data_IF_287898830075
#
_entry.id   IF_287898830075
#
_cell.length_a   1.000
_cell.length_b   1.000
_cell.length_c   1.000
_cell.angle_alpha   90.00
_cell.angle_beta   90.00
_cell.angle_gamma   90.00
#
_symmetry.space_group_name_H-M   'P 1'
#
loop_
_entity.id
_entity.type
_entity.pdbx_description
1 polymer ?
#
# COMPACT_ATOMS: atom_id res chain seq x y z
N UNK A 1 -6.00 -7.76 8.28
CA UNK A 1 -4.76 -7.46 7.14
C UNK A 1 -4.22 -8.55 7.22
N UNK A 2 -2.92 -8.98 6.68
CA UNK A 2 -2.23 -9.85 6.21
C UNK A 2 -0.42 -10.01 6.97
N UNK A 3 -0.49 -8.43 7.47
CA UNK A 3 0.95 -7.91 7.71
C UNK A 3 1.01 -7.70 9.11
N UNK A 4 1.64 -7.73 9.95
CA UNK A 4 2.22 -7.48 10.76
C UNK A 4 3.79 -7.31 11.02
N UNK A 5 4.59 -6.36 12.31
CA UNK A 5 5.63 -5.86 12.02
C UNK A 5 6.85 -7.12 12.12
N UNK A 6 6.26 -8.38 12.70
CA UNK A 6 7.12 -9.51 12.59
C UNK A 6 7.21 -10.00 11.56
N UNK A 7 6.23 -9.98 10.42
CA UNK A 7 6.43 -10.85 8.94
C UNK A 7 7.10 -9.68 8.20
N UNK A 8 6.82 -8.42 8.55
CA UNK A 8 7.47 -7.01 8.17
C UNK A 8 8.97 -7.17 8.03
N UNK A 9 9.45 -7.30 9.46
CA UNK A 9 10.94 -7.63 9.08
C UNK A 9 11.59 -8.75 8.74
N UNK A 10 10.78 -9.43 8.42
CA UNK A 10 11.20 -11.26 7.69
C UNK A 10 11.47 -10.46 6.30
N UNK A 11 10.45 -9.94 5.96
CA UNK A 11 10.12 -9.71 4.70
C UNK A 11 11.40 -8.99 4.36
N UNK A 12 11.44 -8.14 4.82
CA UNK A 12 12.62 -6.78 4.57
C UNK A 12 13.97 -7.78 4.90
N UNK A 13 14.48 -8.15 5.59
CA UNK A 13 15.56 -9.54 5.91
C UNK A 13 16.04 -10.19 4.98
N UNK A 14 14.59 -11.15 4.17
CA UNK A 14 15.15 -11.31 2.70
C UNK A 14 14.98 -10.59 1.32
N UNK A 15 15.11 -9.85 1.32
CA UNK A 15 14.99 -8.64 0.16
C UNK A 15 13.35 -8.11 -0.31
N UNK A 16 12.33 -8.87 0.36
CA UNK A 16 11.07 -8.41 -0.35
C UNK A 16 10.24 -7.08 0.20
N UNK A 17 9.68 -6.69 -0.77
CA UNK A 17 9.10 -5.17 -0.21
C UNK A 17 7.81 -5.78 0.64
N UNK A 18 7.44 -5.06 1.20
CA UNK A 18 6.49 -4.85 1.78
C UNK A 18 5.38 -3.31 2.09
N UNK A 19 4.23 -2.97 2.12
CA UNK A 19 3.90 -1.96 2.91
C UNK A 19 3.39 -2.08 4.07
N UNK A 20 3.51 -1.19 5.10
CA UNK A 20 3.18 -1.33 6.72
C UNK A 20 1.41 -1.09 6.81
N UNK A 21 0.60 -1.35 7.15
CA UNK A 21 -0.35 -0.71 7.76
C UNK A 21 -0.55 0.59 8.40
N UNK A 22 -1.59 1.21 8.56
CA UNK A 22 -1.27 2.49 9.61
C UNK A 22 -2.50 2.31 10.28
N UNK A 23 -2.60 1.76 11.10
CA UNK A 23 -4.03 1.04 11.75
C UNK A 23 -3.49 1.24 13.11
N UNK A 24 -2.19 0.57 13.54
CA UNK A 24 -1.42 1.44 14.60
C UNK A 24 -0.90 2.04 14.50
N UNK A 25 -1.53 3.38 15.37
CA UNK A 25 -0.52 4.57 15.14
C UNK A 25 0.26 4.75 16.16
N UNK A 26 0.29 4.20 17.43
CA UNK A 26 1.40 4.39 17.92
C UNK A 26 2.48 3.38 17.85
N UNK A 27 2.39 2.54 17.33
CA UNK A 27 3.43 1.47 16.76
C UNK A 27 4.24 1.69 15.63
N UNK A 28 3.65 2.72 14.87
CA UNK A 28 4.40 3.32 13.36
C UNK A 28 5.60 3.81 13.69
N UNK A 29 5.59 4.46 14.88
CA UNK A 29 7.21 5.49 14.89
C UNK A 29 8.12 4.53 16.02
N UNK A 30 8.03 3.82 17.21
CA UNK A 30 8.86 2.23 17.72
C UNK A 30 9.33 1.51 15.99
N UNK A 31 8.34 1.10 15.25
CA UNK A 31 8.63 0.14 13.82
C UNK A 31 9.86 0.77 13.42
N UNK A 32 9.81 2.27 13.05
CA UNK A 32 11.11 2.57 11.77
C UNK A 32 12.28 2.45 12.80
N UNK A 33 12.10 2.85 14.46
CA UNK A 33 13.20 2.88 15.10
C UNK A 33 14.18 1.68 14.79
N UNK A 34 13.24 0.29 14.97
CA UNK A 34 13.33 -1.08 15.27
C UNK A 34 14.02 -1.59 13.73
N UNK A 35 13.59 -0.87 12.68
CA UNK A 35 14.16 -1.33 11.05
C UNK A 35 15.61 -0.50 10.97
N UNK A 36 15.73 0.77 11.12
CA UNK A 36 17.05 1.50 11.03
C UNK A 36 17.57 0.90 12.09
N UNK A 37 17.63 0.37 13.18
CA UNK A 37 18.55 -0.22 14.24
C UNK A 37 19.02 -1.65 13.80
N UNK A 38 18.14 -2.49 13.48
CA UNK A 38 18.77 -4.02 12.60
C UNK A 38 18.68 -3.22 10.96
N UNK A 39 19.39 -2.35 10.47
CA UNK A 39 20.14 -1.72 9.68
C UNK A 39 19.19 -2.64 8.41
N UNK A 40 17.46 -2.41 8.58
CA UNK A 40 16.26 -2.75 7.44
C UNK A 40 15.79 -1.66 6.65
N UNK A 41 15.27 -1.59 6.06
CA UNK A 41 14.11 -0.51 5.29
C UNK A 41 13.16 -0.87 6.25
N UNK A 42 12.36 0.70 6.51
CA UNK A 42 11.39 0.51 6.63
C UNK A 42 10.28 1.12 5.54
N UNK A 43 9.02 0.50 5.55
CA UNK A 43 7.58 0.76 4.91
C UNK A 43 6.57 1.06 5.45
N UNK A 44 6.18 2.53 5.78
CA UNK A 44 4.61 3.19 5.83
C UNK A 44 3.69 3.18 5.35
N UNK A 45 2.76 3.41 5.80
CA UNK A 45 1.71 4.22 5.32
C UNK A 45 1.31 5.16 6.14
N UNK A 46 0.69 6.23 5.36
CA UNK A 46 -0.27 7.44 6.00
C UNK A 46 -1.38 7.60 5.01
N UNK A 47 -2.38 8.21 5.97
CA UNK A 47 -3.55 8.83 5.68
C UNK A 47 -3.47 10.22 5.77
N UNK A 48 -4.61 11.22 5.21
CA UNK A 48 -4.27 12.71 4.34
C UNK A 48 -5.27 13.54 5.71
N UNK A 49 -5.53 12.86 7.02
CA UNK A 49 -5.85 14.17 8.07
C UNK A 49 -4.73 14.76 8.50
N UNK A 50 -5.23 15.65 9.29
CA UNK A 50 -4.53 16.67 10.11
C UNK A 50 -3.25 15.90 11.01
N UNK A 51 -3.44 14.87 11.90
CA UNK A 51 -2.84 14.43 12.63
C UNK A 51 -1.95 13.66 11.30
N UNK A 52 -2.27 13.03 10.44
CA UNK A 52 -0.67 12.13 9.49
C UNK A 52 0.50 13.63 9.25
N UNK A 53 -0.20 14.91 9.32
CA UNK A 53 0.60 15.87 8.64
C UNK A 53 1.73 16.03 10.09
N UNK A 54 0.69 15.84 10.90
CA UNK A 54 1.59 16.62 12.53
C UNK A 54 2.45 15.14 12.47
N UNK A 55 2.38 13.95 12.42
CA UNK A 55 3.07 12.75 12.14
C UNK A 55 4.32 12.61 11.33
N UNK A 56 3.83 13.20 9.99
CA UNK A 56 4.85 13.53 9.52
C UNK A 56 6.27 14.59 9.73
N UNK A 57 5.96 15.75 10.17
CA UNK A 57 6.62 16.26 11.50
C UNK A 57 7.54 15.80 12.17
N UNK A 58 6.69 15.34 12.71
CA UNK A 58 6.98 14.66 14.13
C UNK A 58 8.38 13.73 13.94
N UNK A 59 8.17 13.09 12.67
CA UNK A 59 9.34 12.06 11.92
C UNK A 59 10.29 12.58 11.08
N UNK A 60 10.43 14.02 11.05
CA UNK A 60 11.19 15.21 10.65
C UNK A 60 12.58 15.26 11.99
N UNK A 61 11.56 15.81 12.88
CA UNK A 61 12.04 16.07 14.20
C UNK A 61 13.10 15.08 14.51
N UNK A 62 12.57 13.62 14.97
CA UNK A 62 13.51 12.94 15.06
C UNK A 62 14.57 12.00 14.42
N UNK A 63 14.39 12.70 12.76
CA UNK A 63 15.21 12.26 11.63
C UNK A 63 14.91 10.77 11.64
N UNK A 64 14.12 10.44 11.85
CA UNK A 64 13.47 8.98 11.46
C UNK A 64 12.23 8.85 10.34
N UNK A 65 13.19 9.22 9.03
CA UNK A 65 12.78 9.12 7.41
C UNK A 65 12.71 7.70 7.18
N UNK A 66 11.67 7.06 6.95
CA UNK A 66 11.54 6.00 6.25
C UNK A 66 11.62 5.74 4.74
N UNK A 67 12.90 4.72 4.32
CA UNK A 67 12.92 4.74 2.90
C UNK A 67 11.78 4.64 2.35
N UNK A 68 10.97 4.00 2.54
CA UNK A 68 9.19 3.81 1.77
C UNK A 68 8.43 4.48 2.56
N UNK A 69 7.60 5.56 1.65
CA UNK A 69 6.21 5.97 2.71
C UNK A 69 5.11 5.94 1.73
N UNK A 70 3.95 5.71 1.88
CA UNK A 70 2.63 5.29 1.17
C UNK A 70 1.79 5.96 1.24
N UNK A 71 1.24 6.83 0.81
CA UNK A 71 -0.43 7.25 0.86
C UNK A 71 -1.23 6.55 0.72
N UNK A 72 -2.44 5.79 1.59
CA UNK A 72 -2.83 4.58 1.50
C UNK A 72 -4.42 5.16 1.55
N UNK A 73 -5.04 5.35 0.23
CA UNK A 73 -6.19 5.78 1.20
C UNK A 73 -7.53 5.19 -0.64
N UNK A 74 -9.12 5.26 -0.23
CA UNK A 74 -9.32 4.55 -0.79
C UNK A 74 -9.74 5.38 -2.87
N UNK A 75 -9.87 6.82 -2.46
CA UNK A 75 -9.79 7.77 -3.54
C UNK A 75 -8.68 8.36 -3.38
N UNK A 76 -7.44 8.41 -3.98
CA UNK A 76 -6.30 8.80 -4.01
C UNK A 76 -6.07 10.27 -5.06
N UNK A 77 -7.43 10.40 -6.11
CA UNK A 77 -7.88 11.51 -6.81
C UNK A 77 -8.55 12.56 -6.16
N UNK A 78 -7.59 13.07 -5.53
CA UNK A 78 -8.40 14.12 -4.51
C UNK A 78 -6.99 15.38 -3.95
N UNK A 79 -7.52 16.38 -3.53
CA UNK A 79 -6.61 17.51 -3.76
C UNK A 79 -6.01 17.38 -2.07
N UNK A 80 -6.89 16.37 -1.45
CA UNK A 80 -5.81 16.24 -0.03
C UNK A 80 -4.73 15.32 -0.13
N UNK A 81 -5.13 14.27 -1.06
CA UNK A 81 -3.99 13.60 -1.68
C UNK A 81 -2.90 14.12 -1.53
N UNK A 82 -2.73 15.17 -3.29
CA UNK A 82 -2.11 16.31 -3.74
C UNK A 82 -1.59 17.30 -3.06
N UNK A 83 -2.30 17.41 -1.63
CA UNK A 83 -1.43 18.24 -0.75
C UNK A 83 -0.78 17.37 0.01
N UNK A 84 -1.14 16.27 0.51
CA UNK A 84 0.04 15.15 1.60
C UNK A 84 1.51 15.11 0.53
N UNK A 85 1.18 14.71 -0.44
CA UNK A 85 1.85 14.17 -1.69
C UNK A 85 3.33 15.39 -1.59
N UNK A 86 2.87 16.66 -1.75
CA UNK A 86 3.22 17.81 -1.72
C UNK A 86 4.69 17.84 -0.30
N UNK A 87 3.47 18.01 0.33
CA UNK A 87 4.30 17.96 2.08
C UNK A 87 4.96 16.82 2.16
N UNK A 88 5.10 15.55 2.37
CA UNK A 88 5.94 14.47 2.53
C UNK A 88 6.97 14.79 1.33
N UNK A 89 6.71 15.38 0.11
CA UNK A 89 8.31 15.31 -0.69
C UNK A 89 9.00 17.02 -0.50
N UNK A 90 8.08 17.72 0.10
CA UNK A 90 9.10 19.07 0.83
C UNK A 90 9.55 18.60 1.80
N UNK A 91 9.26 17.85 3.30
CA UNK A 91 9.86 17.86 4.29
C UNK A 91 10.39 16.44 4.31
N UNK A 92 10.30 15.26 3.32
CA UNK A 92 10.98 14.12 3.18
C UNK A 92 11.29 13.48 1.99
N UNK A 93 12.00 14.59 1.08
CA UNK A 93 12.56 14.61 0.35
C UNK A 93 13.22 13.18 -0.75
N UNK A 94 13.79 12.14 0.66
CA UNK A 94 14.45 11.34 0.55
C UNK A 94 13.62 9.98 0.31
N UNK A 95 12.65 9.69 0.73
CA UNK A 95 11.92 8.63 0.71
C UNK A 95 11.01 8.68 -0.47
N UNK A 96 10.99 7.50 -0.78
CA UNK A 96 10.30 6.68 -1.88
C UNK A 96 8.75 6.90 -1.74
N UNK A 97 8.11 7.89 -2.34
CA UNK A 97 6.53 7.85 -2.14
C UNK A 97 5.90 7.93 -3.19
N UNK A 98 4.55 6.37 -2.54
CA UNK A 98 3.93 5.22 -2.66
C UNK A 98 2.68 6.28 -2.59
N UNK A 99 1.57 6.73 -3.89
CA UNK A 99 0.07 7.36 -3.50
C UNK A 99 -0.86 6.70 -4.18
N UNK A 100 -2.08 6.28 -3.60
CA UNK A 100 -3.10 6.07 -4.39
C UNK A 100 -4.49 5.89 -3.18
N UNK A 101 -5.44 5.52 -3.73
CA UNK A 101 -5.20 4.59 -4.77
C UNK A 101 -6.54 5.27 -5.85
N UNK A 102 -5.68 4.86 -7.45
CA UNK A 102 -6.18 5.80 -8.33
C UNK A 102 -7.17 4.06 -9.03
N UNK A 103 -8.26 4.87 -10.06
CA UNK A 103 -8.12 4.06 -11.19
C UNK A 103 -8.83 4.87 -12.26
N UNK A 104 -7.78 5.41 -12.95
CA UNK A 104 -7.86 6.30 -14.31
C UNK A 104 -7.14 7.37 -14.45
N UNK A 105 -6.28 7.22 -15.83
CA UNK A 105 -5.20 7.88 -16.15
C UNK A 105 -4.61 9.40 -15.45
N UNK A 106 -5.79 9.79 -15.61
CA UNK A 106 -6.09 11.44 -14.84
C UNK A 106 -5.58 11.47 -13.43
N UNK A 107 -6.10 10.59 -12.67
CA UNK A 107 -5.54 10.38 -11.13
C UNK A 107 -3.71 9.82 -11.42
N UNK A 108 -3.75 9.36 -11.79
CA UNK A 108 -1.65 8.67 -12.17
C UNK A 108 -1.55 10.12 -12.35
N UNK A 109 -1.54 10.57 -13.64
CA UNK A 109 -0.95 12.09 -14.07
C UNK A 109 -0.95 12.92 -12.69
N UNK A 110 -2.09 13.07 -11.85
CA UNK A 110 -2.00 14.24 -11.11
C UNK A 110 -1.32 13.67 -10.01
N UNK A 111 -1.25 12.78 -9.29
CA UNK A 111 -0.39 11.87 -7.96
C UNK A 111 1.16 12.55 -8.84
N UNK A 112 1.79 12.07 -10.27
CA UNK A 112 2.94 11.81 -10.48
C UNK A 112 3.11 13.07 -10.66
N UNK A 113 2.59 14.48 -11.32
CA UNK A 113 3.22 15.86 -11.07
C UNK A 113 2.98 16.38 -9.93
N UNK A 114 2.09 16.00 -8.88
CA UNK A 114 2.51 16.10 -7.23
C UNK A 114 3.30 15.63 -6.86
N UNK A 115 4.01 14.71 -7.04
CA UNK A 115 5.46 14.44 -6.68
C UNK A 115 5.71 12.56 -6.27
N UNK A 116 4.72 12.12 -6.39
CA UNK A 116 4.44 10.47 -5.98
C UNK A 116 5.30 10.44 -7.13
N UNK A 117 6.24 9.19 -6.50
CA UNK A 117 7.26 8.31 -7.16
C UNK A 117 6.64 6.63 -7.76
N UNK A 118 5.90 6.17 -7.05
CA UNK A 118 5.10 5.39 -7.93
C UNK A 118 3.44 5.72 -7.42
N UNK A 119 2.45 4.68 -8.43
CA UNK A 119 0.83 5.28 -8.05
C UNK A 119 0.85 3.49 -7.73
N UNK A 120 -0.68 3.36 -7.03
CA UNK A 120 -1.06 2.50 -6.42
C UNK A 120 -2.69 2.72 -7.66
N UNK A 121 -2.54 1.90 -8.46
CA UNK A 121 -3.84 1.08 -8.65
C UNK A 121 -4.66 0.38 -8.87
N UNK A 122 -5.72 0.49 -8.34
CA UNK A 122 -7.39 -0.29 -7.66
C UNK A 122 -7.88 0.19 -6.83
N UNK A 123 -9.27 0.52 -6.95
CA UNK A 123 -10.12 0.52 -6.13
C UNK A 123 -11.24 -0.33 -6.13
N UNK A 124 -10.89 -1.33 -4.47
CA UNK A 124 -11.79 -1.87 -3.59
C UNK A 124 -11.91 -4.03 -4.62
N UNK A 125 -10.81 -3.48 -5.61
CA UNK A 125 -10.87 -4.99 -6.50
C UNK A 125 -10.66 -6.36 -4.56
N UNK A 126 -10.02 -6.07 -4.41
CA UNK A 126 -9.58 -6.80 -2.82
C UNK A 126 -10.73 -7.86 -2.24
N UNK A 127 -10.60 -8.96 -1.92
CA UNK A 127 -11.26 -9.71 -1.46
C UNK A 127 -12.26 -9.27 -0.33
N UNK A 128 -11.56 -8.40 0.48
CA UNK A 128 -11.82 -8.12 1.89
C UNK A 128 -12.22 -6.45 1.57
N UNK A 129 -12.13 -5.84 0.79
CA UNK A 129 -12.43 -4.65 0.73
C UNK A 129 -13.69 -3.83 0.66
N UNK A 130 -14.25 -3.03 1.83
CA UNK A 130 -15.33 -2.87 1.81
C UNK A 130 -15.81 -1.20 0.83
N UNK A 131 -14.70 -0.49 -0.12
CA UNK A 131 -14.95 0.20 -0.56
C UNK A 131 -16.16 0.53 -1.95
N UNK A 132 -15.89 -0.74 -2.28
CA UNK A 132 -17.27 -0.91 -3.41
C UNK A 132 -18.68 -1.53 -3.15
N UNK A 133 -18.76 -1.76 -1.62
CA UNK A 133 -19.87 -1.72 -1.03
C UNK A 133 -20.47 -0.72 -0.32
N UNK A 134 -19.37 0.14 0.11
CA UNK A 134 -19.80 1.43 0.92
C UNK A 134 -20.38 2.30 -0.41
N UNK A 135 -19.70 2.88 -1.49
CA UNK A 135 -19.32 3.74 -2.37
C UNK A 135 -19.73 3.58 -3.87
N UNK A 136 -20.72 2.08 -3.86
CA UNK A 136 -20.97 1.97 -5.61
C UNK A 136 -19.83 1.54 -6.31
N UNK A 137 -18.80 2.39 -6.15
CA UNK A 137 -17.75 2.11 -6.63
C UNK A 137 -16.82 1.29 -6.72
N UNK A 138 -16.10 0.99 -7.92
CA UNK A 138 -14.55 -0.62 -7.77
C UNK A 138 -14.54 -0.51 -9.12
N UNK A 139 -12.87 -1.10 -8.81
CA UNK A 139 -12.73 -1.24 -10.20
C UNK A 139 -12.41 -3.19 -10.56
N UNK A 140 -12.71 -3.80 -9.67
CA UNK A 140 -12.94 -5.25 -9.56
C UNK A 140 -13.32 -6.02 -10.34
N UNK A 141 -13.95 -5.67 -11.73
CA UNK A 141 -14.68 -6.25 -12.67
C UNK A 141 -14.00 -6.10 -13.77
N UNK A 142 -13.13 -5.10 -13.57
CA UNK A 142 -12.49 -4.53 -15.10
C UNK A 142 -10.48 -3.52 -14.01
N UNK A 143 -10.02 -4.08 -13.18
CA UNK A 143 -9.22 -4.59 -12.87
C UNK A 143 -8.23 -4.24 -13.64
N UNK A 144 -8.07 -5.18 -14.61
CA UNK A 144 -7.00 -5.09 -15.77
C UNK A 144 -6.71 -4.37 -16.66
N UNK A 145 -8.09 -3.88 -16.85
CA UNK A 145 -8.31 -2.46 -17.77
C UNK A 145 -7.59 -1.52 -17.64
N UNK A 146 -7.96 -1.39 -16.24
CA UNK A 146 -7.45 0.04 -15.05
C UNK A 146 -6.02 0.02 -15.16
N UNK A 147 -5.31 -0.77 -14.75
CA UNK A 147 -3.75 -0.89 -14.86
C UNK A 147 -3.54 -1.18 -16.30
N UNK A 148 -3.99 -1.61 -17.15
CA UNK A 148 -3.56 -1.23 -18.92
C UNK A 148 -3.68 0.18 -18.94
N UNK A 149 -4.73 1.13 -18.70
CA UNK A 149 -4.93 2.70 -19.05
C UNK A 149 -3.69 3.71 -18.42
N UNK A 150 -4.24 2.69 -17.15
CA UNK A 150 -2.84 4.00 -16.01
C UNK A 150 -1.47 3.26 -16.40
N UNK A 151 -0.76 2.45 -16.55
CA UNK A 151 0.33 1.78 -16.98
C UNK A 151 0.42 2.86 -18.38
N UNK A 152 -0.25 2.97 -19.60
CA UNK A 152 -0.01 3.86 -20.82
C UNK A 152 0.27 5.27 -20.21
N UNK A 153 -0.60 5.84 -19.50
CA UNK A 153 -0.95 7.58 -19.07
C UNK A 153 1.03 7.55 -18.20
N UNK A 154 1.26 6.38 -17.25
CA UNK A 154 2.36 6.81 -16.54
C UNK A 154 3.81 7.27 -16.96
N UNK A 155 4.40 7.91 -16.31
CA UNK A 155 5.72 7.96 -16.32
C UNK A 155 6.60 6.94 -15.38
N UNK A 156 6.27 6.93 -14.20
CA UNK A 156 6.60 6.49 -13.42
C UNK A 156 6.05 4.99 -12.77
N UNK A 157 6.55 3.96 -11.94
CA UNK A 157 5.87 2.63 -11.55
C UNK A 157 4.17 2.59 -11.60
N UNK A 158 4.11 1.67 -12.01
CA UNK A 158 2.65 1.29 -11.19
C UNK A 158 2.55 0.14 -10.29
N UNK A 159 1.84 -0.04 -9.25
CA UNK A 159 1.37 -1.10 -8.42
C UNK A 159 0.30 -1.62 -8.91
N UNK A 160 -0.44 -2.34 -8.80
CA UNK A 160 -1.28 -3.10 -9.33
C UNK A 160 -1.74 -3.63 -8.48
N UNK A 161 -3.19 -3.11 -7.54
CA UNK A 161 -3.45 -3.39 -6.36
C UNK A 161 -5.11 -3.83 -5.87
N UNK A 162 -4.93 -4.89 -5.42
CA UNK A 162 -5.88 -5.95 -5.59
C UNK A 162 -6.86 -7.07 -6.32
N UNK A 163 -7.31 -8.38 -5.65
CA UNK A 163 -7.92 -8.65 -6.64
C UNK A 163 -7.22 -9.92 -7.13
N UNK A 164 -6.05 -9.48 -7.02
CA UNK A 164 -5.05 -11.49 -7.27
C UNK A 164 -5.24 -12.33 -6.35
N UNK A 165 -5.77 -13.55 -7.15
CA UNK A 165 -6.35 -14.66 -6.62
C UNK A 165 -4.83 -16.21 -7.04
N UNK A 166 -4.71 -15.26 -8.19
CA UNK A 166 -3.33 -16.44 -8.48
C UNK A 166 -2.89 -16.02 -9.27
N UNK A 167 -1.52 -17.29 -9.60
CA UNK A 167 0.12 -16.75 -10.40
C UNK A 167 0.04 -15.96 -11.50
N UNK A 168 -1.41 -16.63 -12.02
CA UNK A 168 -1.85 -16.12 -13.25
C UNK A 168 -2.11 -14.62 -13.53
N UNK A 169 -2.75 -14.37 -12.54
CA UNK A 169 -3.59 -12.78 -12.31
C UNK A 169 -1.80 -11.88 -12.24
N UNK A 170 -0.64 -12.04 -11.35
CA UNK A 170 0.40 -11.82 -10.99
C UNK A 170 1.09 -11.39 -12.49
N UNK A 171 1.07 -12.31 -13.34
CA UNK A 171 1.57 -12.11 -14.82
C UNK A 171 1.08 -11.11 -15.72
N UNK A 172 -0.52 -11.79 -15.54
CA UNK A 172 -1.82 -11.03 -16.45
C UNK A 172 -0.97 -9.15 -16.20
N UNK A 173 -0.84 -8.78 -14.76
CA UNK A 173 -1.00 -7.64 -14.23
C UNK A 173 0.22 -6.82 -14.73
N UNK A 174 1.65 -7.47 -14.50
CA UNK A 174 2.70 -7.21 -15.57
C UNK A 174 2.32 -7.18 -16.55
N UNK A 175 2.04 -8.37 -17.33
CA UNK A 175 2.07 -8.36 -18.84
C UNK A 175 1.28 -6.72 -18.91
N UNK A 176 0.40 -6.28 -18.52
CA UNK A 176 -0.65 -4.87 -18.83
C UNK A 176 0.06 -3.63 -18.09
N UNK A 177 1.19 -3.81 -17.43
CA UNK A 177 2.09 -2.58 -17.47
C UNK A 177 2.06 -2.68 -15.90
N UNK A 178 2.00 -3.02 -15.03
CA UNK A 178 2.33 -2.81 -13.33
C UNK A 178 3.72 -3.38 -13.40
N UNK A 179 4.38 -2.60 -12.28
CA UNK A 179 5.94 -2.79 -12.53
C UNK A 179 5.94 -3.80 -10.95
N UNK A 180 5.06 -3.65 -10.39
CA UNK A 180 4.97 -4.70 -9.13
C UNK A 180 3.29 -4.86 -8.98
N UNK A 181 3.00 -5.97 -8.38
CA UNK A 181 1.33 -6.46 -7.46
C UNK A 181 1.34 -6.21 -6.14
N UNK A 182 0.74 -6.19 -5.51
CA UNK A 182 -0.16 -5.83 -4.52
C UNK A 182 -0.52 -6.83 -4.14
N UNK A 183 -0.31 -8.20 -2.78
CA UNK A 183 -0.69 -9.08 -2.74
C UNK A 183 -1.65 -8.87 -1.07
N UNK A 184 -2.72 -9.73 -1.15
CA UNK A 184 -3.30 -9.77 0.10
C UNK A 184 -3.47 -11.10 0.67
N UNK A 185 -5.07 -11.51 -0.20
CA UNK A 185 -5.76 -12.82 -0.03
C UNK A 185 -5.02 -14.39 0.35
N UNK A 186 -3.81 -13.98 -1.38
CA UNK A 186 -3.35 -15.39 -1.59
C UNK A 186 -2.11 -15.40 -0.34
N UNK A 187 -1.65 -14.79 1.10
CA UNK A 187 -0.95 -15.20 1.40
C UNK A 187 -1.43 -14.94 3.00
N UNK A 188 -2.87 -14.52 3.25
CA UNK A 188 -3.61 -14.95 4.37
C UNK A 188 -3.75 -16.07 4.94
N UNK A 189 -3.30 -17.40 4.58
CA UNK A 189 -3.66 -18.58 5.20
C UNK A 189 -2.31 -19.44 5.30
N UNK A 190 -1.09 -18.27 5.12
CA UNK A 190 0.60 -19.06 5.60
C UNK A 190 0.15 -18.79 6.91
N UNK A 191 1.56 -19.68 7.38
CA UNK A 191 1.72 -19.51 8.82
C UNK A 191 2.79 -18.08 9.78
N UNK A 192 2.92 -17.72 8.52
CA UNK A 192 3.87 -15.97 8.89
C UNK A 192 2.35 -15.40 8.89
N UNK A 193 1.57 -14.95 8.32
CA UNK A 193 0.50 -14.10 8.28
C UNK A 193 0.35 -13.97 10.10
N UNK A 194 -0.54 -13.00 10.35
CA UNK A 194 -1.34 -12.47 11.12
C UNK A 194 -2.83 -13.01 11.57
N UNK A 195 -3.11 -13.21 12.38
CA UNK A 195 -4.51 -14.09 12.75
C UNK A 195 -4.70 -15.20 13.46
N UNK A 196 -5.37 -15.14 14.43
CA UNK A 196 -6.16 -16.41 14.93
C UNK A 196 -6.54 -17.48 14.07
N UNK A 197 -5.64 -18.97 14.31
CA UNK A 197 -6.29 -19.95 13.84
C UNK A 197 -7.52 -20.71 14.39
N UNK A 198 -9.00 -20.89 13.80
CA UNK A 198 -9.80 -21.74 14.34
C UNK A 198 -10.20 -22.88 13.70
N UNK A 199 -10.49 -23.58 14.15
CA UNK A 199 -10.88 -25.21 13.79
C UNK A 199 -12.25 -25.58 13.99
N UNK A 200 -12.88 -25.83 12.53
CA UNK A 200 -14.23 -25.86 12.34
C UNK A 200 -14.48 -27.11 11.67
N UNK A 201 -14.73 -28.42 11.77
CA UNK A 201 -15.11 -29.28 11.35
C UNK A 201 -14.12 -30.06 10.90
N UNK A 202 -12.50 -30.01 11.81
CA UNK A 202 -11.56 -30.68 11.62
C UNK A 202 -11.12 -29.69 10.83
N UNK A 203 -11.46 -29.27 10.01
CA UNK A 203 -10.50 -28.15 8.91
C UNK A 203 -9.54 -26.70 9.86
N UNK A 204 -8.49 -26.49 9.73
CA UNK A 204 -7.96 -25.42 10.03
C UNK A 204 -8.30 -24.07 8.87
N UNK A 205 -8.55 -22.96 9.75
CA UNK A 205 -8.84 -21.62 9.29
C UNK A 205 -8.73 -20.08 9.62
N UNK A 206 -8.06 -19.45 9.07
CA UNK A 206 -7.19 -18.90 9.98
C UNK A 206 -7.90 -17.25 9.57
N UNK A 207 -7.88 -16.25 10.58
CA UNK A 207 -9.20 -15.32 10.44
C UNK A 207 -7.91 -14.00 9.34
N UNK A 208 -9.11 -13.63 7.95
CA UNK A 208 -8.69 -12.56 7.42
C UNK A 208 -9.65 -11.39 7.52
N UNK A 209 -9.07 -10.18 7.50
CA UNK A 209 -10.35 -9.17 7.24
C UNK A 209 -9.32 -8.10 6.73
N UNK A 210 -10.13 -6.96 6.68
CA UNK A 210 -9.61 -5.93 5.95
C UNK A 210 -10.18 -4.47 6.42
#
# INVERSE_FOLDING_TARGET
TILDESLAEKLAANGYFYIMHRFDEAARMPFIERMHEKGLFASISLGIKDAEFGFVEELVEKNLIPEYTTIDVAHGHSDQVIKMIKHVKEVMPSTFLIAGNVGTPEGVRELENAGADATKVGIGPGKVCTTKIKTGFGTGGWQLAAVSWCSKAARKPIIADGGVRTNGDIAKSVRFGATMVMIGSLFAGHDESPGGIKEINGQKYKEYFG
#
